data_IF_325658484287
#
_entry.id   IF_325658484287
#
_cell.length_a   1.000
_cell.length_b   1.000
_cell.length_c   1.000
_cell.angle_alpha   90.00
_cell.angle_beta   90.00
_cell.angle_gamma   90.00
#
_symmetry.space_group_name_H-M   'P 1'
#
loop_
_entity.id
_entity.type
_entity.pdbx_description
1 polymer ?
#
# COMPACT_ATOMS: atom_id res chain seq x y z
N UNK A 1 9.35 5.17 -6.21
CA UNK A 1 10.39 5.23 -7.68
C UNK A 1 10.03 4.42 -9.10
N UNK A 2 9.49 3.50 -9.25
CA UNK A 2 8.80 2.86 -10.33
C UNK A 2 7.74 3.37 -10.50
N UNK A 3 6.99 4.43 -9.71
CA UNK A 3 5.89 5.31 -10.60
C UNK A 3 6.09 6.62 -10.97
N UNK A 4 6.99 6.73 -10.37
CA UNK A 4 8.07 8.27 -11.02
C UNK A 4 8.75 8.09 -12.46
N UNK A 5 9.24 6.97 -12.62
CA UNK A 5 9.78 6.18 -13.74
C UNK A 5 8.99 5.93 -15.02
N UNK A 6 7.46 5.60 -14.62
CA UNK A 6 6.58 5.08 -15.74
C UNK A 6 5.85 6.76 -15.85
N UNK A 7 5.62 7.54 -15.48
CA UNK A 7 5.56 8.89 -15.65
C UNK A 7 6.16 9.29 -16.43
N UNK A 8 7.68 9.48 -16.35
CA UNK A 8 8.39 9.81 -17.13
C UNK A 8 8.65 8.86 -18.81
N UNK A 9 8.72 7.50 -18.55
CA UNK A 9 8.27 7.08 -19.67
C UNK A 9 7.50 7.01 -20.29
N UNK A 10 6.09 7.80 -20.40
CA UNK A 10 4.69 7.99 -20.89
C UNK A 10 5.24 9.46 -21.49
N UNK A 11 6.05 10.57 -21.24
CA UNK A 11 6.69 11.52 -20.95
C UNK A 11 7.52 12.08 -22.58
N UNK A 12 8.24 10.63 -22.58
CA UNK A 12 9.06 10.05 -23.67
C UNK A 12 8.68 9.43 -24.37
N UNK A 13 7.50 8.71 -24.64
CA UNK A 13 6.41 8.52 -25.82
C UNK A 13 5.98 6.90 -25.54
N UNK A 14 6.93 6.37 -24.25
CA UNK A 14 7.35 4.73 -24.54
C UNK A 14 6.23 4.31 -23.58
N UNK A 15 4.92 4.25 -24.37
CA UNK A 15 3.60 3.66 -23.32
C UNK A 15 3.91 2.16 -22.69
N UNK A 16 4.64 1.10 -23.78
CA UNK A 16 5.31 -0.13 -23.16
C UNK A 16 6.02 -0.13 -21.78
N UNK A 17 6.86 0.81 -21.58
CA UNK A 17 7.68 0.70 -20.71
C UNK A 17 6.64 1.27 -19.44
N UNK A 18 6.21 2.34 -19.65
CA UNK A 18 4.63 3.04 -18.87
C UNK A 18 4.38 1.83 -18.17
N UNK A 19 3.58 1.19 -18.80
CA UNK A 19 2.42 -0.14 -18.68
C UNK A 19 3.66 -1.21 -18.14
N UNK A 20 4.78 -1.62 -17.91
CA UNK A 20 5.61 -2.18 -17.27
C UNK A 20 5.87 -2.46 -16.06
N UNK A 21 6.01 -0.76 -15.51
CA UNK A 21 6.53 0.03 -14.71
C UNK A 21 5.35 -0.15 -13.73
N UNK A 22 4.19 0.30 -14.30
CA UNK A 22 2.68 0.40 -13.47
C UNK A 22 2.46 -1.11 -12.88
N UNK A 23 2.50 -2.44 -13.58
CA UNK A 23 2.23 -3.30 -13.14
C UNK A 23 2.94 -3.89 -12.38
N UNK A 24 4.62 -3.79 -12.52
CA UNK A 24 5.33 -3.86 -11.63
C UNK A 24 5.37 -3.38 -10.10
N UNK A 25 4.85 -2.25 -10.08
CA UNK A 25 4.29 -1.72 -8.61
C UNK A 25 3.17 -2.21 -8.29
N UNK A 26 2.32 -2.40 -9.08
CA UNK A 26 0.84 -2.99 -8.42
C UNK A 26 1.31 -4.68 -7.75
N UNK A 27 2.04 -5.24 -8.82
CA UNK A 27 2.65 -6.40 -8.37
C UNK A 27 3.28 -6.58 -6.84
N UNK A 28 4.44 -5.41 -6.61
CA UNK A 28 5.08 -4.73 -5.21
C UNK A 28 3.94 -4.77 -4.37
N UNK A 29 3.25 -3.66 -4.52
CA UNK A 29 2.05 -3.63 -3.31
C UNK A 29 1.29 -4.95 -3.16
N UNK A 30 0.88 -5.83 -4.12
CA UNK A 30 -0.10 -7.17 -3.80
C UNK A 30 1.26 -8.25 -3.32
N UNK A 31 2.38 -7.72 -3.34
CA UNK A 31 3.35 -8.61 -1.91
C UNK A 31 3.30 -8.56 -1.13
N UNK A 32 3.15 -7.10 -1.15
CA UNK A 32 3.14 -6.43 0.67
C UNK A 32 1.61 -6.73 1.46
N UNK A 33 0.84 -6.54 0.69
CA UNK A 33 -0.55 -6.97 1.67
C UNK A 33 -0.66 -8.77 1.65
N UNK A 34 0.00 -9.21 0.81
CA UNK A 34 -0.19 -10.94 1.18
C UNK A 34 0.74 -11.10 2.25
N UNK A 35 2.01 -10.31 2.05
CA UNK A 35 2.98 -10.20 3.22
C UNK A 35 1.98 -10.09 5.08
N UNK A 36 1.73 -9.07 4.82
CA UNK A 36 0.84 -8.49 5.94
C UNK A 36 -0.28 -9.47 6.24
N UNK A 37 -1.35 -9.83 5.49
CA UNK A 37 -2.68 -11.06 5.65
C UNK A 37 -2.15 -12.23 6.55
N UNK A 38 -0.47 -12.94 5.83
CA UNK A 38 0.09 -13.90 6.85
C UNK A 38 0.63 -13.69 7.86
N UNK A 39 0.77 -12.30 8.13
CA UNK A 39 1.35 -12.03 9.55
C UNK A 39 0.15 -11.54 10.54
N UNK A 40 -1.33 -10.58 9.94
CA UNK A 40 -2.03 -11.25 10.95
C UNK A 40 -2.62 -12.05 10.60
N UNK A 41 -2.89 -13.23 10.26
CA UNK A 41 -3.36 -14.62 9.94
C UNK A 41 -2.89 -14.87 11.25
N UNK A 42 -1.25 -14.97 11.65
CA UNK A 42 -0.77 -15.78 12.56
C UNK A 42 -0.88 -15.04 13.81
N UNK A 43 -1.30 -14.25 14.23
CA UNK A 43 -1.18 -12.79 15.43
C UNK A 43 -2.50 -13.37 15.98
N UNK A 44 -3.19 -13.70 14.83
CA UNK A 44 -4.94 -14.07 14.94
C UNK A 44 -5.35 -15.20 15.61
N UNK A 45 -4.20 -15.95 15.24
CA UNK A 45 -4.06 -17.94 15.60
C UNK A 45 -3.59 -17.81 17.03
N UNK A 46 -2.86 -16.88 17.56
CA UNK A 46 -2.19 -16.70 18.47
C UNK A 46 -3.14 -16.44 19.40
N UNK A 47 -3.81 -16.02 19.48
CA UNK A 47 -5.17 -15.15 20.28
C UNK A 47 -4.91 -13.88 20.22
N UNK A 48 -4.11 -12.99 19.65
CA UNK A 48 -3.54 -11.76 20.01
C UNK A 48 -4.50 -10.77 18.88
N UNK A 49 -6.10 -10.98 19.08
CA UNK A 49 -6.82 -9.89 18.54
C UNK A 49 -7.48 -9.08 19.29
N UNK A 50 -8.18 -7.80 19.05
CA UNK A 50 -8.56 -6.52 19.50
C UNK A 50 -9.65 -7.38 20.47
N UNK A 51 -9.90 -7.02 21.61
CA UNK A 51 -11.10 -8.37 22.67
C UNK A 51 -10.56 -9.45 23.27
N UNK A 52 -9.91 -9.68 22.30
CA UNK A 52 -9.04 -11.58 23.27
C UNK A 52 -8.76 -11.62 24.82
N UNK A 53 -9.68 -12.86 25.51
CA UNK A 53 -9.07 -12.97 26.84
C UNK A 53 -7.37 -12.79 27.27
N UNK A 54 -6.90 -13.23 26.28
CA UNK A 54 -5.45 -13.77 26.49
C UNK A 54 -4.68 -12.16 26.38
N UNK A 55 -5.63 -10.93 25.61
CA UNK A 55 -4.79 -9.81 25.32
C UNK A 55 -5.51 -8.81 26.55
N UNK A 56 -6.94 -8.99 27.28
CA UNK A 56 -7.37 -8.24 28.29
C UNK A 56 -7.03 -8.58 29.16
N UNK A 57 -6.11 -9.90 29.56
CA UNK A 57 -5.04 -10.33 30.86
C UNK A 57 -3.93 -9.32 30.89
N UNK A 58 -3.74 -9.14 30.06
CA UNK A 58 -2.22 -8.33 29.52
C UNK A 58 -2.43 -6.68 30.01
N UNK A 59 -1.57 -5.62 30.65
CA UNK A 59 -1.36 -4.83 30.77
C UNK A 59 -1.79 -3.73 29.82
N UNK A 60 -2.52 -2.66 30.50
CA UNK A 60 -3.70 -1.82 29.69
C UNK A 60 -2.88 -0.94 28.51
N UNK A 61 -1.20 -0.71 28.81
CA UNK A 61 -0.64 -0.28 27.95
C UNK A 61 -0.35 -0.83 26.80
N UNK A 62 -0.20 -2.69 27.10
CA UNK A 62 -0.27 -3.44 25.69
C UNK A 62 -1.18 -3.54 24.77
N UNK A 63 -2.84 -3.68 25.62
CA UNK A 63 -4.35 -3.92 25.06
C UNK A 63 -4.43 -2.19 23.69
N UNK A 64 -3.82 -1.12 24.84
CA UNK A 64 -3.97 -0.18 23.87
C UNK A 64 -2.98 0.13 23.02
N UNK A 65 -2.05 -0.55 22.48
CA UNK A 65 -0.49 -0.71 21.84
C UNK A 65 -1.31 -1.48 20.60
N UNK A 66 -2.00 -2.45 20.93
CA UNK A 66 -2.30 -3.51 19.94
C UNK A 66 -3.44 -2.84 19.14
N UNK A 67 -3.98 -2.60 19.98
CA UNK A 67 -5.83 -2.13 19.58
C UNK A 67 -5.47 -0.64 18.66
N UNK A 68 -4.13 0.40 18.76
CA UNK A 68 -3.61 1.15 18.00
C UNK A 68 -3.19 0.28 16.84
N UNK A 69 -2.80 -0.19 16.81
CA UNK A 69 -1.56 -1.11 15.96
C UNK A 69 -2.63 -1.41 14.93
N UNK A 70 -3.55 -2.54 15.02
CA UNK A 70 -5.25 -3.25 14.01
C UNK A 70 -5.34 -1.71 13.38
N UNK A 71 -5.69 -0.44 14.12
CA UNK A 71 -6.41 0.49 13.47
C UNK A 71 -5.87 1.07 12.82
N UNK A 72 -4.18 1.47 12.94
CA UNK A 72 -3.86 1.86 11.97
C UNK A 72 -3.67 1.52 11.18
N UNK A 73 -2.47 0.07 10.66
CA UNK A 73 -2.55 -0.81 10.08
C UNK A 73 -3.37 -1.34 9.17
N UNK A 74 -4.61 -1.45 9.75
CA UNK A 74 -5.85 -1.79 8.78
C UNK A 74 -6.03 -0.73 8.10
N UNK A 75 -6.59 0.35 8.78
CA UNK A 75 -6.77 1.78 7.77
C UNK A 75 -5.43 2.15 6.90
N UNK A 76 -4.64 1.53 7.26
CA UNK A 76 -3.05 1.64 5.96
C UNK A 76 -3.29 0.92 5.07
N UNK A 77 -3.87 -0.27 5.54
CA UNK A 77 -4.04 -1.53 4.53
C UNK A 77 -5.40 -1.46 3.13
N UNK A 78 -6.30 -0.69 4.12
CA UNK A 78 -7.21 -0.10 2.87
C UNK A 78 -6.99 1.05 1.94
N UNK A 79 -6.19 2.15 2.33
CA UNK A 79 -5.41 3.18 1.74
C UNK A 79 -5.02 2.25 0.42
N UNK A 80 -3.66 1.46 0.63
CA UNK A 80 -3.07 0.51 -0.52
C UNK A 80 -3.97 -0.69 -1.07
N UNK A 81 -5.14 -0.81 -0.77
CA UNK A 81 -6.32 -1.79 -2.00
C UNK A 81 -6.20 -0.18 -2.84
N UNK A 82 -7.00 0.76 -1.80
CA UNK A 82 -7.53 1.74 -2.88
C UNK A 82 -6.36 2.52 -4.13
N UNK A 83 -5.34 2.53 -3.42
CA UNK A 83 -4.41 2.93 -4.41
C UNK A 83 -4.13 1.66 -5.72
N UNK A 84 -3.99 0.22 -5.39
CA UNK A 84 -3.87 -0.55 -5.94
C UNK A 84 -4.67 -0.60 -7.17
N UNK A 85 -6.03 -0.38 -7.03
CA UNK A 85 -7.06 0.02 -7.54
C UNK A 85 -7.05 0.91 -9.00
N UNK A 86 -6.37 2.31 -8.19
CA UNK A 86 -6.09 3.51 -8.93
C UNK A 86 -5.35 2.82 -9.85
N UNK A 87 -3.78 2.24 -9.64
CA UNK A 87 -2.72 1.81 -10.31
C UNK A 87 -3.82 1.25 -11.67
N UNK A 88 -4.04 0.52 -10.80
CA UNK A 88 -4.80 -1.13 -12.49
C UNK A 88 -6.02 -0.36 -13.09
N UNK A 89 -6.33 0.95 -12.87
CA UNK A 89 -7.42 1.65 -13.77
C UNK A 89 -6.45 2.61 -14.29
N UNK A 90 -5.49 3.34 -14.36
CA UNK A 90 -4.69 3.85 -14.55
C UNK A 90 -3.80 3.39 -15.86
N UNK A 91 -3.42 1.68 -15.32
CA UNK A 91 -2.42 0.96 -15.95
C UNK A 91 -3.65 0.63 -17.48
N UNK A 92 -5.02 0.12 -16.91
CA UNK A 92 -6.00 -0.35 -17.78
C UNK A 92 -5.74 1.52 -19.31
N UNK A 93 -5.96 2.13 -18.99
CA UNK A 93 -6.04 2.98 -19.66
C UNK A 93 -4.84 3.60 -20.54
N UNK A 94 -3.78 3.60 -19.84
CA UNK A 94 -2.28 3.65 -21.02
C UNK A 94 -2.12 2.57 -21.62
N UNK A 95 -2.66 0.73 -21.56
CA UNK A 95 -2.68 -0.25 -22.25
C UNK A 95 -3.60 0.19 -23.15
N UNK A 96 -5.19 1.04 -23.07
CA UNK A 96 -5.70 1.24 -24.45
C UNK A 96 -5.42 2.07 -24.81
N UNK A 97 -4.02 2.63 -24.51
CA UNK A 97 -3.91 4.16 -25.63
C UNK A 97 -4.34 5.40 -25.31
N UNK A 98 -5.65 5.94 -24.79
CA UNK A 98 -6.43 6.62 -23.79
C UNK A 98 -5.66 7.53 -22.68
N UNK A 99 -4.55 7.06 -22.50
CA UNK A 99 -3.49 8.44 -22.06
C UNK A 99 -2.58 8.92 -22.60
N UNK A 100 -2.71 9.90 -23.21
CA UNK A 100 -1.99 10.65 -24.15
C UNK A 100 -0.94 11.72 -23.47
N UNK A 101 -0.17 11.96 -23.65
CA UNK A 101 1.22 13.03 -23.11
C UNK A 101 0.59 14.35 -22.52
N UNK A 102 -0.79 14.55 -23.35
CA UNK A 102 -2.14 15.59 -22.39
C UNK A 102 -2.58 15.32 -20.91
N UNK A 103 -3.11 14.23 -20.91
CA UNK A 103 -3.82 13.19 -19.70
C UNK A 103 -2.55 12.76 -18.97
N UNK A 104 -1.47 12.81 -18.60
CA UNK A 104 -0.34 12.15 -17.65
C UNK A 104 -0.59 12.51 -16.57
N UNK A 105 -1.20 14.11 -16.29
CA UNK A 105 -1.93 14.47 -14.57
C UNK A 105 -2.56 13.33 -13.57
N UNK A 106 -3.53 12.64 -14.53
CA UNK A 106 -4.43 11.40 -13.79
C UNK A 106 -3.14 10.47 -13.45
N UNK A 107 -2.58 10.02 -14.01
CA UNK A 107 -1.61 9.14 -13.71
C UNK A 107 -0.45 9.86 -12.77
N UNK A 108 -0.41 10.68 -12.91
CA UNK A 108 1.01 11.36 -11.67
C UNK A 108 0.17 11.18 -10.47
N UNK A 109 -1.00 12.18 -10.65
CA UNK A 109 -2.11 12.41 -9.28
C UNK A 109 -1.74 10.68 -8.39
N UNK A 110 -2.16 9.84 -9.60
CA UNK A 110 -2.01 8.19 -8.96
C UNK A 110 -0.79 8.27 -8.31
N UNK A 111 -0.21 8.22 -9.03
CA UNK A 111 1.49 8.12 -8.49
C UNK A 111 1.92 8.97 -7.36
N UNK A 112 1.46 10.10 -7.36
CA UNK A 112 1.66 10.61 -5.74
C UNK A 112 0.75 10.62 -5.04
N UNK A 113 -0.48 9.80 -4.91
CA UNK A 113 -1.00 8.73 -4.00
C UNK A 113 -0.89 7.81 -3.85
N UNK A 114 -0.06 6.94 -4.47
CA UNK A 114 1.01 5.58 -3.93
C UNK A 114 2.24 6.28 -3.19
N UNK A 115 2.56 7.05 -3.90
CA UNK A 115 3.67 8.05 -3.07
C UNK A 115 3.21 8.33 -1.58
N UNK A 116 2.48 8.95 -1.31
CA UNK A 116 1.63 9.03 0.09
C UNK A 116 1.67 8.16 0.86
N UNK A 117 0.75 7.08 0.34
CA UNK A 117 0.74 5.97 0.63
C UNK A 117 2.10 5.51 1.42
N UNK A 118 3.02 5.05 1.06
CA UNK A 118 4.11 4.57 0.98
C UNK A 118 4.86 4.98 2.11
N UNK A 119 4.70 6.38 2.00
CA UNK A 119 5.65 7.40 2.98
C UNK A 119 5.17 7.23 4.29
N UNK A 120 3.70 7.52 4.29
CA UNK A 120 3.24 6.75 5.74
C UNK A 120 3.58 5.60 6.13
N UNK A 121 3.52 4.42 5.49
CA UNK A 121 4.46 2.77 5.89
C UNK A 121 5.50 2.97 5.94
N UNK A 122 6.49 3.93 5.91
CA UNK A 122 7.80 3.98 6.33
C UNK A 122 7.83 4.66 7.61
N UNK A 123 6.92 5.30 8.44
CA UNK A 123 6.95 5.95 10.00
C UNK A 123 6.36 5.16 10.45
N UNK A 124 5.10 4.07 9.97
CA UNK A 124 4.68 3.36 10.74
C UNK A 124 5.20 1.85 11.04
N UNK A 125 6.27 1.67 10.26
CA UNK A 125 6.78 0.20 10.53
C UNK A 125 8.11 0.53 11.78
N UNK A 126 8.74 1.21 12.11
CA UNK A 126 9.58 1.51 12.76
C UNK A 126 9.14 2.00 13.93
N UNK A 127 7.70 2.44 14.27
CA UNK A 127 7.17 2.89 15.33
C UNK A 127 6.82 1.38 16.36
N UNK A 128 6.30 0.67 15.29
CA UNK A 128 5.45 -0.49 15.69
C UNK A 128 6.64 -1.73 15.63
N UNK A 129 7.80 -1.49 14.86
CA UNK A 129 8.67 -2.78 14.77
C UNK A 129 10.10 -2.62 15.43
N UNK A 130 10.41 -1.29 15.35
CA UNK A 130 11.51 -0.84 16.29
C UNK A 130 12.08 -0.35 17.55
N UNK A 131 10.73 0.40 17.83
CA UNK A 131 10.59 1.47 19.58
C UNK A 131 9.89 0.05 20.05
N UNK A 132 9.35 -0.26 20.09
CA UNK A 132 8.89 -1.67 21.07
C UNK A 132 9.47 -2.51 20.99
#
# INVERSE_FOLDING_TARGET
LSMALAISAIQRGQTKKSFNLQIFTIICGLLFLVNKYFEWGGKISHGIYPGSQTLLAEEHGTILFYGLYYVMTGLHGFHVIIGIVLLTVMAVFTHKGIITKEKFIKLENSGLYWHLVDLIWIYLFPLFYLIT
#
